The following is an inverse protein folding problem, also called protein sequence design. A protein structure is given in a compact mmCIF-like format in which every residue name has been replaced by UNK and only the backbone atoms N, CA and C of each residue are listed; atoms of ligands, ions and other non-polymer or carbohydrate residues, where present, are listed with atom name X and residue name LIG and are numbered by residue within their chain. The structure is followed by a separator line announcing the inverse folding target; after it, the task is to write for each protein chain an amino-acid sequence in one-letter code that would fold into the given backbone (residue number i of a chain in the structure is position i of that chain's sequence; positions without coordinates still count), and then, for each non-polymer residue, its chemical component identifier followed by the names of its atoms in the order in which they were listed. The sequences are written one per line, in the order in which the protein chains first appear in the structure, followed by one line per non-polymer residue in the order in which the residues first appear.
data_IF_744894429312
#
_entry.id   IF_744894429312
#
_cell.length_a   1.000
_cell.length_b   1.000
_cell.length_c   1.000
_cell.angle_alpha   90.00
_cell.angle_beta   90.00
_cell.angle_gamma   90.00
#
_symmetry.space_group_name_H-M   'P 1'
#
loop_
_entity.id
_entity.type
_entity.pdbx_description
1 polymer ?
#
# COMPACT_ATOMS: atom_id res chain seq x y z
N UNK A 1 34.77 3.47 -2.34
CA UNK A 1 33.22 3.08 -2.87
C UNK A 1 32.97 1.71 -3.44
N UNK A 2 34.04 1.33 -3.59
CA UNK A 2 33.97 -0.49 -4.12
C UNK A 2 33.43 -1.08 -2.86
N UNK A 3 33.56 -0.70 -1.48
CA UNK A 3 32.38 -1.70 -0.87
C UNK A 3 31.17 -1.37 -1.52
N UNK A 4 30.29 -0.56 -2.14
CA UNK A 4 29.07 -0.10 -2.74
C UNK A 4 28.94 -1.27 -3.98
N UNK A 5 30.08 -2.07 -4.97
CA UNK A 5 30.31 -3.14 -5.55
C UNK A 5 30.61 -4.36 -5.21
N UNK A 6 31.55 -4.05 -3.75
CA UNK A 6 31.40 -5.54 -3.01
C UNK A 6 30.20 -6.02 -2.74
N UNK A 7 29.19 -5.52 -2.22
CA UNK A 7 27.79 -5.41 -1.76
C UNK A 7 27.36 -6.55 -2.65
N UNK A 8 27.54 -6.11 -3.61
CA UNK A 8 26.88 -7.14 -5.16
C UNK A 8 27.06 -8.58 -5.39
N UNK A 9 28.12 -8.63 -4.77
CA UNK A 9 28.68 -10.01 -4.43
C UNK A 9 27.97 -10.82 -3.36
N UNK A 10 27.20 -12.12 -3.34
CA UNK A 10 26.42 -12.63 -2.58
C UNK A 10 27.46 -13.19 -1.55
N UNK A 11 27.63 -12.06 -0.51
CA UNK A 11 28.57 -12.54 0.84
C UNK A 11 27.69 -13.38 1.51
N UNK A 12 26.49 -13.17 1.43
CA UNK A 12 25.48 -14.67 2.01
C UNK A 12 25.82 -16.18 1.36
N UNK A 13 26.10 -16.10 -0.18
CA UNK A 13 26.07 -17.50 -0.32
C UNK A 13 26.46 -18.70 0.43
N UNK A 14 25.52 -19.61 0.61
CA UNK A 14 25.63 -20.74 1.51
C UNK A 14 24.20 -21.05 2.41
N UNK A 15 24.40 -20.98 3.79
CA UNK A 15 23.52 -21.45 4.58
C UNK A 15 22.25 -20.33 5.02
N UNK A 16 21.13 -20.69 4.74
CA UNK A 16 20.05 -19.51 5.02
C UNK A 16 20.43 -19.20 6.43
N UNK A 17 20.41 -17.84 7.05
CA UNK A 17 20.74 -17.43 8.35
C UNK A 17 19.36 -17.83 9.36
N UNK A 18 18.14 -18.04 8.79
CA UNK A 18 17.00 -18.29 9.67
C UNK A 18 17.34 -19.49 10.15
N UNK A 19 17.20 -20.87 8.88
CA UNK A 19 16.75 -21.75 9.18
C UNK A 19 18.15 -22.91 9.82
N UNK A 20 19.42 -22.04 8.98
CA UNK A 20 20.21 -22.77 9.27
C UNK A 20 20.59 -24.48 8.47
N UNK A 21 19.46 -24.48 7.46
CA UNK A 21 19.59 -26.20 7.05
C UNK A 21 18.82 -25.57 5.63
N UNK A 22 18.98 -25.05 4.84
CA UNK A 22 18.99 -25.00 3.62
C UNK A 22 19.87 -23.92 2.97
N UNK A 23 19.76 -24.09 1.38
CA UNK A 23 20.90 -22.71 0.66
C UNK A 23 19.88 -21.26 0.93
N UNK A 24 20.81 -20.65 1.09
CA UNK A 24 20.43 -18.73 0.80
C UNK A 24 20.21 -18.60 -0.39
N UNK A 25 19.30 -18.26 -1.08
CA UNK A 25 19.32 -18.03 -2.63
C UNK A 25 18.80 -16.70 -3.09
N UNK A 26 18.22 -15.69 -1.37
CA UNK A 26 17.23 -14.98 -1.85
C UNK A 26 17.99 -13.51 -1.08
N UNK A 27 18.36 -12.39 -1.08
CA UNK A 27 18.29 -11.85 -0.24
C UNK A 27 17.28 -10.70 -0.65
N UNK A 28 17.24 -9.24 0.49
CA UNK A 28 16.51 -7.94 0.39
C UNK A 28 17.49 -6.54 0.38
N UNK A 29 17.08 -6.01 -0.87
CA UNK A 29 17.98 -4.96 -0.29
C UNK A 29 17.18 -3.83 -0.24
N UNK A 30 16.07 -3.76 1.02
CA UNK A 30 15.54 -3.08 1.45
C UNK A 30 15.50 -3.30 2.87
N UNK A 31 15.75 -4.74 3.48
CA UNK A 31 16.27 -4.84 4.67
C UNK A 31 17.59 -3.95 4.78
N UNK A 32 18.03 -3.27 6.33
CA UNK A 32 19.25 -3.57 6.90
C UNK A 32 19.82 -4.03 7.13
N UNK A 33 21.19 -4.32 6.95
CA UNK A 33 22.13 -5.45 7.04
C UNK A 33 22.54 -6.40 5.56
N UNK A 34 22.92 -7.29 5.46
CA UNK A 34 23.54 -8.04 4.90
C UNK A 34 22.74 -9.49 4.88
N UNK A 35 21.64 -10.46 4.44
CA UNK A 35 20.92 -11.18 4.84
C UNK A 35 21.03 -12.33 3.69
N UNK A 36 20.99 -13.86 3.84
CA UNK A 36 20.64 -14.76 2.91
C UNK A 36 19.81 -15.53 3.59
N UNK A 37 18.43 -15.93 2.57
CA UNK A 37 17.21 -16.56 3.10
C UNK A 37 17.23 -17.65 2.03
N UNK A 38 16.51 -18.54 2.17
CA UNK A 38 15.79 -19.51 1.43
C UNK A 38 14.60 -18.79 1.35
N UNK A 39 13.83 -19.60 0.19
CA UNK A 39 12.33 -18.96 0.05
C UNK A 39 11.60 -18.95 1.27
N UNK A 40 11.16 -20.21 2.34
CA UNK A 40 10.14 -19.94 3.41
C UNK A 40 10.58 -19.11 4.36
N UNK A 41 12.11 -19.06 4.44
CA UNK A 41 12.56 -17.98 5.52
C UNK A 41 12.04 -16.83 5.36
N UNK A 42 12.52 -16.06 3.74
CA UNK A 42 12.22 -14.99 3.01
C UNK A 42 10.73 -14.53 3.48
N UNK A 43 9.75 -15.55 2.83
CA UNK A 43 8.27 -14.75 3.27
C UNK A 43 8.10 -14.87 4.63
N UNK A 44 8.57 -15.69 5.46
CA UNK A 44 8.58 -15.54 6.74
C UNK A 44 8.86 -14.30 7.28
N UNK A 45 10.27 -14.05 7.27
CA UNK A 45 10.69 -13.02 7.07
C UNK A 45 10.36 -11.52 6.94
N UNK A 46 9.13 -11.50 6.09
CA UNK A 46 9.00 -10.52 4.95
C UNK A 46 7.32 -10.22 5.39
N UNK A 47 6.83 -11.13 6.39
CA UNK A 47 4.98 -11.43 6.39
C UNK A 47 4.51 -9.85 6.52
N UNK A 48 5.05 -9.19 7.33
CA UNK A 48 5.10 -7.50 7.91
C UNK A 48 5.36 -6.65 6.65
N UNK A 49 6.29 -7.06 5.78
CA UNK A 49 7.34 -5.96 4.90
C UNK A 49 6.70 -6.04 3.45
N UNK A 50 5.46 -6.34 3.07
CA UNK A 50 5.07 -6.64 1.77
C UNK A 50 5.97 -5.74 0.33
N UNK A 51 6.30 -4.87 1.02
CA UNK A 51 6.55 -3.89 -0.37
C UNK A 51 8.41 -3.87 -0.21
N UNK A 52 8.84 -4.56 0.33
CA UNK A 52 10.66 -5.07 0.36
C UNK A 52 10.78 -5.23 -0.99
N UNK A 53 11.86 -4.87 -1.35
CA UNK A 53 12.33 -5.30 -2.62
C UNK A 53 13.38 -6.24 -2.56
N UNK A 54 13.13 -7.70 -3.19
CA UNK A 54 14.36 -8.58 -3.02
C UNK A 54 14.95 -9.05 -4.03
N UNK A 55 15.93 -9.80 -4.25
CA UNK A 55 16.66 -10.75 -5.46
C UNK A 55 17.21 -11.85 -5.24
N UNK A 56 16.75 -12.39 -5.93
CA UNK A 56 17.16 -13.96 -6.29
C UNK A 56 18.69 -14.02 -7.29
N UNK A 57 19.89 -14.72 -6.40
CA UNK A 57 20.60 -15.15 -6.72
C UNK A 57 20.61 -16.49 -7.69
N UNK A 58 20.86 -16.06 -9.09
CA UNK A 58 21.20 -16.50 -10.30
C UNK A 58 22.04 -17.53 -10.80
N UNK A 59 22.99 -17.72 -9.71
CA UNK A 59 24.43 -18.18 -9.71
C UNK A 59 25.63 -17.01 -10.60
N UNK A 60 25.21 -15.73 -11.36
CA UNK A 60 25.85 -15.05 -11.84
C UNK A 60 25.83 -14.01 -11.41
N UNK A 61 24.88 -13.16 -11.11
CA UNK A 61 24.10 -12.14 -10.42
C UNK A 61 22.69 -12.16 -9.81
N UNK A 62 22.50 -11.15 -9.53
CA UNK A 62 21.30 -10.91 -8.69
C UNK A 62 20.28 -10.23 -9.56
N UNK A 63 19.20 -10.92 -9.56
CA UNK A 63 18.09 -10.82 -10.28
C UNK A 63 17.05 -10.15 -10.01
N UNK A 64 16.73 -9.29 -9.71
CA UNK A 64 14.93 -8.74 -9.13
C UNK A 64 13.56 -9.63 -9.01
N UNK A 65 13.13 -9.86 -8.19
CA UNK A 65 12.04 -10.58 -8.06
C UNK A 65 10.75 -10.05 -7.16
N UNK A 66 9.71 -10.64 -7.59
CA UNK A 66 8.85 -10.15 -6.04
C UNK A 66 8.24 -10.98 -5.25
N UNK A 67 7.86 -10.65 -3.98
CA UNK A 67 7.51 -11.95 -2.76
C UNK A 67 6.30 -12.47 -3.32
N UNK A 68 5.30 -12.23 -3.80
CA UNK A 68 4.31 -12.28 -4.73
C UNK A 68 4.36 -13.72 -5.73
N UNK A 69 5.71 -13.93 -6.71
CA UNK A 69 6.24 -14.81 -7.65
C UNK A 69 6.55 -15.68 -6.40
N UNK A 70 7.62 -15.54 -5.34
CA UNK A 70 7.47 -16.45 -4.34
C UNK A 70 6.59 -16.78 -3.43
N UNK A 71 5.58 -17.06 -3.88
CA UNK A 71 4.60 -17.35 -3.07
C UNK A 71 3.43 -16.68 -1.82
N UNK A 72 4.06 -15.59 -1.91
CA UNK A 72 3.66 -14.51 -0.84
C UNK A 72 2.16 -14.29 -0.86
N UNK A 73 1.48 -14.36 0.30
CA UNK A 73 -0.18 -13.97 0.36
C UNK A 73 -0.67 -13.21 1.02
N UNK A 74 -0.55 -11.82 1.06
CA UNK A 74 -1.15 -10.88 2.17
C UNK A 74 -2.51 -11.54 2.13
N UNK A 75 -2.75 -12.25 3.90
CA UNK A 75 -3.97 -12.28 4.28
C UNK A 75 -4.07 -10.95 5.04
N UNK A 76 -5.82 -10.90 5.09
CA UNK A 76 -6.41 -9.29 5.38
C UNK A 76 -7.01 -9.87 7.08
N UNK A 77 -6.55 -9.21 7.79
CA UNK A 77 -7.58 -9.64 9.02
C UNK A 77 -6.45 -10.72 10.08
N UNK A 78 -6.56 -11.21 11.08
CA UNK A 78 -6.25 -12.46 11.69
C UNK A 78 -4.41 -12.10 11.84
N UNK A 79 -4.68 -10.87 12.44
CA UNK A 79 -3.10 -10.35 12.30
C UNK A 79 -1.80 -10.45 10.93
N UNK A 80 -2.30 -11.13 9.73
CA UNK A 80 -1.63 -11.15 9.12
C UNK A 80 -1.46 -12.43 8.72
N UNK A 81 -2.54 -13.54 9.61
CA UNK A 81 -2.17 -15.09 9.25
C UNK A 81 -3.82 -15.90 8.26
N UNK A 82 -3.32 -16.56 8.03
CA UNK A 82 -4.79 -17.26 7.40
C UNK A 82 -6.21 -17.22 7.78
N UNK A 83 -7.05 -16.97 7.40
CA UNK A 83 -8.81 -16.72 8.21
C UNK A 83 -8.88 -18.34 8.53
N UNK A 84 -9.51 -18.56 10.13
CA UNK A 84 -9.70 -19.94 9.85
C UNK A 84 -10.82 -20.21 9.97
N UNK A 85 -11.55 -19.29 9.22
CA UNK A 85 -13.27 -19.71 8.43
C UNK A 85 -12.47 -20.73 6.99
N UNK A 86 -11.69 -20.59 5.96
CA UNK A 86 -11.08 -21.21 5.37
C UNK A 86 -11.05 -22.73 5.94
N UNK A 87 -11.08 -23.74 6.98
CA UNK A 87 -10.51 -24.29 7.61
C UNK A 87 -9.93 -24.96 8.45
N UNK A 88 -9.72 -24.43 9.62
CA UNK A 88 -8.73 -25.43 10.27
C UNK A 88 -9.40 -27.07 9.56
N UNK A 89 -8.63 -27.67 9.06
CA UNK A 89 -8.45 -28.69 8.98
C UNK A 89 -8.63 -29.40 10.65
N UNK A 90 -9.74 -29.52 11.45
CA UNK A 90 -9.44 -29.74 12.78
C UNK A 90 -8.94 -31.17 12.53
N UNK A 91 -7.63 -31.20 13.34
CA UNK A 91 -6.72 -32.35 13.36
C UNK A 91 -7.83 -33.03 14.42
N UNK A 92 -8.87 -33.43 14.77
CA UNK A 92 -9.21 -34.55 15.64
C UNK A 92 -8.15 -35.37 16.06
N UNK A 93 -7.51 -35.04 17.13
CA UNK A 93 -6.35 -36.41 17.54
C UNK A 93 -7.44 -37.53 17.92
N UNK A 94 -7.91 -38.41 17.00
CA UNK A 94 -7.92 -39.70 17.29
C UNK A 94 -6.86 -40.63 18.18
N UNK A 95 -7.70 -41.08 19.62
CA UNK A 95 -6.44 -41.38 20.53
C UNK A 95 -6.19 -43.19 20.03
N UNK A 96 -6.25 -43.69 18.84
CA UNK A 96 -5.72 -44.61 18.43
C UNK A 96 -4.41 -44.55 16.94
N UNK A 97 -2.96 -44.72 17.55
CA UNK A 97 -2.24 -44.47 17.10
C UNK A 97 -1.80 -46.00 15.73
N UNK A 98 -2.70 -45.29 14.92
CA UNK A 98 -1.91 -46.23 13.58
C UNK A 98 -1.97 -45.13 12.29
N UNK A 99 -0.56 -44.72 12.11
CA UNK A 99 0.10 -44.00 10.82
C UNK A 99 -0.34 -44.38 9.25
N UNK A 100 -1.24 -44.10 9.25
CA UNK A 100 -1.72 -44.73 7.47
C UNK A 100 -1.47 -43.30 6.88
N UNK A 101 -0.73 -43.04 5.98
CA UNK A 101 -0.42 -42.40 4.87
C UNK A 101 -0.61 -40.59 5.06
N UNK A 102 0.09 -40.42 5.05
CA UNK A 102 0.33 -38.74 4.61
C UNK A 102 -0.17 -38.41 3.63
N UNK A 103 -1.21 -38.37 3.37
CA UNK A 103 -1.76 -37.83 1.84
C UNK A 103 -1.85 -36.21 2.13
N UNK A 104 -0.35 -35.89 0.97
CA UNK A 104 0.22 -34.03 0.93
C UNK A 104 -1.25 -34.13 -0.02
N UNK A 105 -1.96 -32.96 0.51
CA UNK A 105 -2.86 -32.08 -0.57
C UNK A 105 -3.88 -31.28 0.67
N UNK A 106 -3.16 -30.36 1.46
CA UNK A 106 -4.61 -29.46 1.40
C UNK A 106 -4.85 -28.72 0.55
N UNK A 107 -6.28 -28.08 0.19
CA UNK A 107 -6.20 -27.22 -0.63
C UNK A 107 -5.68 -25.98 -0.50
N UNK A 108 -5.06 -25.45 -1.78
CA UNK A 108 -4.76 -24.19 -1.83
C UNK A 108 -5.25 -23.28 -1.15
N UNK A 109 -4.88 -22.02 -0.09
CA UNK A 109 -6.20 -21.35 0.69
C UNK A 109 -7.03 -20.55 -0.75
N UNK A 110 -8.14 -21.08 -0.36
CA UNK A 110 -9.54 -20.43 -1.04
C UNK A 110 -9.69 -19.03 -1.67
N UNK A 111 -9.96 -18.79 -2.33
CA UNK A 111 -10.11 -16.82 -3.25
C UNK A 111 -8.61 -15.92 -2.45
N UNK A 112 -7.78 -16.36 -3.23
CA UNK A 112 -7.04 -15.18 -3.48
C UNK A 112 -6.62 -14.59 -4.71
N UNK A 113 -6.67 -13.27 -4.55
CA UNK A 113 -6.96 -12.23 -5.47
C UNK A 113 -6.23 -11.64 -5.90
N UNK A 114 -5.29 -11.54 -6.91
CA UNK A 114 -4.27 -10.79 -7.57
C UNK A 114 -4.66 -8.73 -7.42
N UNK A 115 -3.94 -8.19 -6.79
CA UNK A 115 -4.46 -6.73 -6.45
C UNK A 115 -2.55 -5.84 -7.36
N UNK A 116 -3.17 -5.03 -7.25
CA UNK A 116 -2.43 -4.14 -8.29
C UNK A 116 -2.49 -2.97 -6.74
N UNK A 117 -1.07 -2.93 -5.81
CA UNK A 117 -0.68 -1.89 -4.46
C UNK A 117 0.29 -1.05 -5.07
N UNK A 118 -0.43 0.77 -5.18
CA UNK A 118 -0.01 1.56 -5.62
C UNK A 118 1.15 1.83 -4.14
N UNK A 119 2.47 2.16 -3.83
CA UNK A 119 3.04 2.21 -2.76
C UNK A 119 4.37 3.36 -3.02
N UNK A 120 4.64 4.13 -2.12
CA UNK A 120 5.68 5.29 -2.47
C UNK A 120 7.11 4.58 -2.84
N UNK A 121 7.22 3.60 -2.66
CA UNK A 121 8.62 3.18 -3.57
C UNK A 121 8.28 2.71 -4.65
N UNK A 122 7.11 1.94 -5.13
CA UNK A 122 7.03 1.50 -6.45
C UNK A 122 5.29 0.74 -6.82
N UNK A 123 5.50 0.02 -7.55
CA UNK A 123 3.97 -0.39 -8.15
C UNK A 123 4.12 -1.58 -7.82
N UNK A 124 3.52 -2.71 -6.60
CA UNK A 124 3.68 -4.15 -6.58
C UNK A 124 1.97 -4.52 -7.01
N UNK A 125 2.06 -5.93 -7.21
CA UNK A 125 1.43 -6.65 -7.10
C UNK A 125 1.50 -8.03 -6.63
N UNK A 126 0.17 -7.99 -5.04
CA UNK A 126 -0.05 -9.27 -4.33
C UNK A 126 -0.72 -9.95 -4.66
N UNK A 127 -1.14 -11.48 -4.19
CA UNK A 127 -2.35 -11.87 -3.77
C UNK A 127 -2.71 -11.76 -2.38
N UNK A 128 -3.95 -11.25 -2.37
CA UNK A 128 -4.86 -11.08 -0.87
C UNK A 128 -5.68 -11.88 -0.61
N UNK A 129 -5.49 -12.71 0.38
CA UNK A 129 -6.50 -13.87 1.37
C UNK A 129 -7.57 -12.73 1.62
N UNK A 130 -8.95 -12.61 1.84
CA UNK A 130 -9.84 -12.26 2.14
C UNK A 130 -10.00 -12.96 3.83
N UNK A 131 -10.42 -11.90 4.68
CA UNK A 131 -11.36 -12.64 5.79
C UNK A 131 -13.14 -13.04 5.34
N UNK A 132 -13.46 -13.97 6.14
CA UNK A 132 -14.86 -14.55 5.49
C UNK A 132 -15.27 -14.60 7.07
N UNK A 133 -14.84 -14.76 8.23
CA UNK A 133 -15.22 -14.62 9.44
C UNK A 133 -17.18 -13.66 9.46
N UNK A 134 -17.89 -14.56 10.22
CA UNK A 134 -18.77 -14.12 10.37
C UNK A 134 -19.07 -12.70 10.99
N UNK A 135 -19.61 -11.75 9.91
CA UNK A 135 -19.57 -10.40 10.78
C UNK A 135 -18.04 -9.79 10.19
N UNK A 136 -17.32 -10.54 9.07
CA UNK A 136 -16.16 -9.81 8.49
C UNK A 136 -17.03 -8.32 7.24
N UNK A 137 -15.85 -6.99 7.84
CA UNK A 137 -16.36 -6.33 6.90
C UNK A 137 -16.19 -6.58 5.35
N UNK A 138 -17.01 -5.95 4.50
CA UNK A 138 -16.77 -5.83 3.37
C UNK A 138 -15.46 -5.81 2.81
N UNK A 139 -14.82 -6.17 1.39
CA UNK A 139 -13.68 -6.32 1.03
C UNK A 139 -12.99 -4.94 0.72
N UNK A 140 -13.59 -3.85 0.62
CA UNK A 140 -13.02 -2.44 0.24
C UNK A 140 -12.70 -1.60 2.02
N UNK A 141 -13.57 -2.13 2.91
CA UNK A 141 -13.16 -1.64 4.16
C UNK A 141 -12.12 -2.76 4.73
N UNK A 142 -12.10 -3.83 4.49
CA UNK A 142 -11.00 -4.71 5.11
C UNK A 142 -8.94 -3.81 4.73
N UNK A 143 -9.13 -3.77 3.15
CA UNK A 143 -7.99 -2.56 2.46
C UNK A 143 -8.29 -2.00 3.95
N UNK A 144 -9.13 -0.86 3.79
CA UNK A 144 -9.36 0.46 4.61
C UNK A 144 -8.00 0.31 5.80
N UNK A 145 -9.03 -1.21 6.57
CA UNK A 145 -8.05 -1.13 7.90
C UNK A 145 -6.61 -1.40 7.55
N UNK A 146 -5.75 -2.49 6.66
CA UNK A 146 -5.15 -2.64 6.35
C UNK A 146 -4.47 -1.23 5.60
N UNK A 147 -4.97 0.00 5.55
CA UNK A 147 -4.41 1.06 5.15
C UNK A 147 -3.73 1.31 3.77
N UNK A 148 -5.08 0.12 2.79
CA UNK A 148 -4.53 -0.01 1.62
C UNK A 148 -6.52 1.09 0.83
N UNK A 149 -6.17 2.33 0.45
CA UNK A 149 -7.19 2.66 0.50
C UNK A 149 -7.59 2.31 -1.61
N UNK A 150 -8.72 1.18 -1.39
CA UNK A 150 -9.34 1.49 -2.76
C UNK A 150 -9.64 2.05 -3.93
N UNK A 151 -9.38 1.96 -5.14
CA UNK A 151 -9.72 2.35 -6.48
C UNK A 151 -11.38 2.31 -6.50
N UNK A 152 -12.00 1.01 -6.17
CA UNK A 152 -13.27 0.55 -6.24
C UNK A 152 -13.72 0.07 -5.16
N UNK A 153 -15.01 0.33 -4.38
CA UNK A 153 -15.43 -0.07 -3.66
C UNK A 153 -16.39 -1.49 -3.82
N UNK A 154 -16.47 -1.66 -5.15
CA UNK A 154 -17.67 -3.06 -5.46
C UNK A 154 -16.08 -4.46 -5.81
N UNK A 155 -15.58 -3.48 -6.81
CA UNK A 155 -14.03 -4.80 -6.53
C UNK A 155 -12.92 -4.40 -6.82
N UNK A 156 -12.16 -4.46 -5.67
CA UNK A 156 -11.27 -3.21 -5.52
C UNK A 156 -10.02 -4.37 -5.69
N UNK A 157 -9.56 -3.64 -7.36
CA UNK A 157 -8.29 -4.81 -7.95
C UNK A 157 -7.00 -3.61 -7.79
N UNK A 158 -7.42 -2.68 -7.31
CA UNK A 158 -6.41 -1.33 -7.37
C UNK A 158 -6.57 -0.77 -5.98
N UNK A 159 -5.52 -0.48 -5.75
CA UNK A 159 -5.31 0.29 -4.25
C UNK A 159 -3.89 0.68 -3.59
N UNK A 160 -4.36 1.72 -3.29
CA UNK A 160 -2.85 3.11 -2.84
C UNK A 160 -2.81 2.68 -1.03
N UNK A 161 -1.60 2.73 -0.75
CA UNK A 161 -1.41 2.91 0.38
C UNK A 161 -1.03 4.28 0.76
N UNK A 162 -2.37 4.63 2.11
CA UNK A 162 -2.23 5.72 2.49
C UNK A 162 -0.73 6.81 2.77
N UNK A 163 0.28 6.41 2.79
CA UNK A 163 1.59 6.84 2.79
C UNK A 163 1.86 7.46 0.98
N UNK A 164 1.12 6.42 -0.15
CA UNK A 164 1.92 7.23 -0.89
C UNK A 164 1.03 8.45 -1.73
N UNK A 165 -0.25 8.70 -1.00
CA UNK A 165 -1.40 9.34 -1.32
C UNK A 165 -0.99 10.58 -0.49
N UNK A 166 -0.23 10.79 0.97
CA UNK A 166 0.46 11.46 1.54
C UNK A 166 1.53 11.79 1.08
N UNK A 167 2.33 11.43 0.35
CA UNK A 167 3.61 11.83 -0.59
C UNK A 167 3.07 12.36 -1.72
N UNK A 168 2.23 11.48 -2.36
CA UNK A 168 1.70 12.71 -3.62
C UNK A 168 0.91 14.09 -3.33
N UNK A 169 0.20 14.41 -2.60
CA UNK A 169 -0.06 15.34 -1.87
C UNK A 169 1.06 16.82 -1.38
N UNK A 170 2.32 16.25 -0.94
CA UNK A 170 3.41 16.62 -0.47
C UNK A 170 3.84 17.34 -1.89
N UNK A 171 4.17 16.15 -2.67
CA UNK A 171 5.26 16.73 -3.55
C UNK A 171 4.02 17.53 -4.45
N UNK A 172 3.10 17.28 -4.52
CA UNK A 172 2.10 18.49 -5.77
C UNK A 172 2.25 19.42 -5.17
N UNK A 173 2.22 19.67 -3.51
CA UNK A 173 1.39 21.72 -2.47
C UNK A 173 3.87 21.88 -3.01
N UNK A 174 4.69 20.79 -2.81
CA UNK A 174 6.58 21.69 -2.48
C UNK A 174 6.73 21.34 -3.67
N UNK A 175 6.84 20.45 -4.20
CA UNK A 175 7.41 20.60 -5.47
C UNK A 175 7.25 20.60 -6.92
N UNK A 176 5.78 21.13 -6.76
CA UNK A 176 4.37 21.61 -7.75
C UNK A 176 4.64 20.44 -8.59
N UNK A 177 4.93 19.18 -8.34
CA UNK A 177 5.06 17.97 -8.96
C UNK A 177 3.78 17.40 -10.00
N UNK A 178 3.28 17.29 -11.31
CA UNK A 178 2.09 16.49 -11.61
C UNK A 178 1.91 15.51 -11.51
N UNK A 179 0.52 15.27 -11.15
CA UNK A 179 0.20 13.98 -10.85
C UNK A 179 0.61 12.78 -12.10
N UNK A 180 0.95 13.17 -13.46
CA UNK A 180 1.69 12.17 -14.66
C UNK A 180 3.49 12.24 -14.25
N UNK A 181 4.10 13.40 -13.81
CA UNK A 181 5.01 13.37 -13.50
C UNK A 181 5.25 12.36 -11.97
N UNK A 182 4.60 12.44 -11.29
CA UNK A 182 4.63 11.74 -9.66
C UNK A 182 4.31 10.00 -10.28
N UNK A 183 3.06 9.95 -11.13
CA UNK A 183 2.97 8.84 -11.07
C UNK A 183 4.28 7.74 -12.00
N UNK A 184 4.75 8.34 -13.02
CA UNK A 184 5.75 8.70 -13.45
C UNK A 184 7.41 7.86 -13.36
N UNK A 185 7.45 8.74 -11.99
CA UNK A 185 8.31 8.02 -10.84
C UNK A 185 8.03 7.10 -10.76
N UNK A 186 7.20 6.57 -10.15
CA UNK A 186 6.88 5.49 -9.15
C UNK A 186 6.80 4.85 -10.45
N UNK A 187 6.06 4.52 -11.70
CA UNK A 187 6.57 3.76 -12.21
C UNK A 187 7.97 3.73 -12.38
N UNK A 188 8.95 4.44 -12.56
CA UNK A 188 10.93 4.40 -12.74
C UNK A 188 11.56 3.83 -11.57
N UNK A 189 10.81 4.07 -9.92
CA UNK A 189 11.37 2.97 -9.08
C UNK A 189 10.86 1.76 -8.87
N UNK A 190 9.71 1.39 -9.99
CA UNK A 190 9.19 -0.23 -10.05
C UNK A 190 10.38 -0.80 -11.02
N UNK A 191 10.33 -0.37 -12.25
CA UNK A 191 11.42 -0.65 -13.04
C UNK A 191 11.57 0.54 -13.83
N UNK A 192 12.86 0.72 -13.37
CA UNK A 192 13.61 1.87 -14.29
C UNK A 192 13.99 1.74 -16.02
N UNK A 193 14.45 0.40 -16.71
CA UNK A 193 14.41 -0.18 -17.29
C UNK A 193 13.63 0.13 -18.46
N UNK A 194 12.76 -1.07 -18.14
CA UNK A 194 11.60 -0.82 -18.91
C UNK A 194 9.96 -0.23 -18.02
N UNK A 195 10.25 1.04 -18.20
CA UNK A 195 9.15 1.44 -17.24
C UNK A 195 7.58 1.16 -18.12
N UNK A 196 7.06 1.17 -19.14
CA UNK A 196 6.44 0.68 -19.84
C UNK A 196 5.53 -0.81 -19.28
N UNK A 197 6.12 -1.57 -18.76
CA UNK A 197 6.07 -2.77 -18.33
C UNK A 197 5.01 -2.90 -17.07
N UNK A 198 4.89 -1.38 -16.54
CA UNK A 198 4.45 -1.23 -14.90
C UNK A 198 2.63 -0.91 -15.31
N UNK A 199 1.83 -1.19 -14.63
CA UNK A 199 0.57 -0.90 -15.09
C UNK A 199 0.17 0.43 -14.41
N UNK A 200 -0.01 1.49 -15.98
CA UNK A 200 -0.25 2.37 -15.56
C UNK A 200 -2.06 2.77 -14.61
N UNK A 201 -1.72 3.36 -12.73
CA UNK A 201 -3.03 3.39 -12.90
C UNK A 201 -3.04 4.86 -12.45
N UNK A 202 -2.86 5.52 -13.23
CA UNK A 202 -2.47 7.24 -12.99
C UNK A 202 -4.09 7.91 -13.08
N UNK A 203 -5.13 7.30 -13.65
CA UNK A 203 -6.18 7.84 -13.89
C UNK A 203 -6.99 7.10 -12.43
N UNK A 204 -6.92 6.21 -11.96
CA UNK A 204 -7.33 5.88 -10.58
C UNK A 204 -6.58 6.67 -9.12
N UNK A 205 -5.42 7.15 -9.21
CA UNK A 205 -4.54 8.24 -8.74
C UNK A 205 -5.36 9.50 -8.66
N UNK A 206 -5.66 9.85 -9.59
CA UNK A 206 -6.78 11.13 -9.99
C UNK A 206 -7.79 11.49 -9.46
N UNK A 207 -8.43 9.95 -9.06
CA UNK A 207 -9.53 9.59 -8.14
C UNK A 207 -9.17 9.39 -6.75
N UNK A 208 -8.15 8.72 -6.98
CA UNK A 208 -8.79 8.39 -5.26
C UNK A 208 -7.44 9.99 -4.50
N UNK A 209 -6.83 10.20 -4.90
CA UNK A 209 -5.97 11.46 -4.10
C UNK A 209 -7.20 12.54 -3.90
N UNK A 210 -7.94 12.84 -4.46
CA UNK A 210 -9.13 13.75 -4.34
C UNK A 210 -10.01 13.39 -3.33
N UNK A 211 -10.82 11.92 -3.25
CA UNK A 211 -11.17 11.63 -2.33
C UNK A 211 -10.31 11.22 -1.21
N UNK A 212 -8.96 11.14 -0.69
CA UNK A 212 -8.00 11.30 0.38
C UNK A 212 -7.81 12.70 0.60
N UNK A 213 -7.78 14.05 -0.37
CA UNK A 213 -7.59 15.19 0.33
C UNK A 213 -9.15 15.71 1.04
N UNK A 214 -10.21 15.40 0.84
CA UNK A 214 -11.42 15.73 1.29
C UNK A 214 -11.91 15.14 2.83
N UNK A 215 -11.17 13.45 2.85
CA UNK A 215 -10.99 13.02 3.72
C UNK A 215 -9.46 13.24 4.94
N UNK A 216 -8.61 13.79 4.47
CA UNK A 216 -7.82 14.50 5.09
C UNK A 216 -8.41 15.92 5.46
N UNK A 217 -8.88 16.82 4.91
CA UNK A 217 -9.24 17.92 4.83
C UNK A 217 -10.54 17.97 6.43
N UNK A 218 -11.34 17.11 6.39
CA UNK A 218 -12.33 16.61 7.17
C UNK A 218 -11.68 16.56 8.67
N UNK A 219 -10.35 15.41 8.65
CA UNK A 219 -10.30 15.21 10.04
C UNK A 219 -9.44 16.37 10.49
N UNK A 220 -8.78 16.95 9.46
CA UNK A 220 -7.82 18.34 9.96
C UNK A 220 -8.54 19.72 10.96
N UNK A 221 -9.69 19.23 10.21
CA UNK A 221 -10.91 20.16 10.73
C UNK A 221 -12.22 19.31 11.84
N UNK A 222 -11.79 18.64 12.50
CA UNK A 222 -11.85 17.50 13.43
C UNK A 222 -13.45 16.61 13.22
N UNK A 223 -13.58 16.97 11.79
CA UNK A 223 -14.98 16.40 11.40
C UNK A 223 -14.45 14.44 11.17
N UNK A 224 -15.12 14.01 12.01
CA UNK A 224 -14.19 12.43 12.15
C UNK A 224 -14.33 12.21 13.31
N UNK A 225 -14.55 13.08 14.73
CA UNK A 225 -14.66 12.65 16.25
C UNK A 225 -16.06 13.27 16.46
N UNK A 226 -16.71 12.23 16.57
CA UNK A 226 -18.06 12.74 17.77
C UNK A 226 -19.13 13.34 16.80
N UNK A 227 -18.72 14.11 15.41
CA UNK A 227 -19.98 15.36 15.18
C UNK A 227 -21.16 14.17 14.35
N UNK A 228 -21.97 14.64 14.65
CA UNK A 228 -23.20 13.51 13.84
C UNK A 228 -23.85 14.32 12.72
N UNK A 229 -22.81 15.17 11.88
CA UNK A 229 -23.38 15.96 10.69
C UNK A 229 -22.15 16.13 10.18
N UNK A 230 -22.03 16.19 8.74
CA UNK A 230 -20.79 17.03 8.06
C UNK A 230 -20.77 17.94 7.81
N UNK A 231 -19.72 18.87 7.52
CA UNK A 231 -19.22 19.83 7.30
C UNK A 231 -20.49 20.63 6.22
N UNK A 232 -20.37 21.81 6.92
CA UNK A 232 -21.34 22.74 6.02
C UNK A 232 -20.74 23.75 5.06
N UNK A 233 -21.19 24.89 4.59
CA UNK A 233 -20.52 25.59 3.43
C UNK A 233 -19.32 26.36 4.27
N UNK A 234 -17.99 26.50 3.96
CA UNK A 234 -17.36 27.39 5.18
C UNK A 234 -16.70 26.84 6.01
N UNK A 235 -17.06 25.58 6.56
CA UNK A 235 -16.45 24.55 7.43
C UNK A 235 -14.98 23.95 7.40
N UNK A 236 -14.69 24.05 6.36
CA UNK A 236 -13.38 23.44 5.51
C UNK A 236 -12.33 24.29 5.47
N UNK A 237 -12.72 25.71 5.41
CA UNK A 237 -11.96 26.34 4.65
C UNK A 237 -10.74 27.19 6.11
N UNK A 238 -9.80 27.13 5.62
CA UNK A 238 -8.64 27.41 6.69
C UNK A 238 -9.05 29.23 6.86
N UNK A 239 -8.95 30.05 7.99
CA UNK A 239 -8.66 31.35 8.00
C UNK A 239 -7.71 31.96 7.09
N UNK A 240 -7.87 32.83 6.09
CA UNK A 240 -6.98 33.20 5.68
C UNK A 240 -7.45 34.86 5.62
N UNK A 241 -6.00 35.50 6.07
CA UNK A 241 -6.33 37.26 6.70
C UNK A 241 -6.33 37.66 5.06
N UNK A 242 -5.70 37.18 3.61
CA UNK A 242 -5.93 38.30 3.31
C UNK A 242 -7.24 37.72 2.19
N UNK A 243 -7.66 37.06 2.46
CA UNK A 243 -9.19 37.05 2.21
C UNK A 243 -10.53 38.25 2.62
N UNK A 244 -11.26 38.56 2.02
CA UNK A 244 -12.25 39.50 2.58
C UNK A 244 -12.74 38.81 3.81
N UNK A 245 -12.78 39.28 4.47
CA UNK A 245 -13.24 39.07 6.22
C UNK A 245 -13.83 40.91 6.73
N UNK A 246 -15.20 40.44 6.68
CA UNK A 246 -16.07 41.53 7.02
C UNK A 246 -15.80 41.65 8.44
N UNK A 247 -15.61 43.46 8.05
CA UNK A 247 -15.16 43.56 10.35
C UNK A 247 -13.26 43.08 10.47
N UNK A 248 -12.81 43.02 9.51
CA UNK A 248 -11.33 42.39 10.22
C UNK A 248 -10.70 43.58 9.22
N UNK A 249 -10.71 42.72 7.47
CA UNK A 249 -10.13 43.55 6.74
C UNK A 249 -10.52 44.45 5.87
N UNK A 250 -12.07 44.16 5.89
CA UNK A 250 -12.83 45.11 5.03
C UNK A 250 -12.78 46.22 5.11
N UNK A 251 -13.58 47.26 4.49
CA UNK A 251 -13.97 48.65 5.07
C UNK A 251 -15.39 48.52 5.66
N UNK A 252 -15.99 49.63 6.05
CA UNK A 252 -17.15 49.11 7.18
C UNK A 252 -18.31 48.91 6.38
N UNK A 253 -17.93 49.55 5.27
CA UNK A 253 -19.22 50.34 4.07
C UNK A 253 -18.76 48.98 2.70
N UNK A 254 -18.75 48.24 3.05
CA UNK A 254 -18.02 47.56 1.74
C UNK A 254 -18.85 46.44 1.08
N UNK A 255 -20.17 46.42 1.78
CA UNK A 255 -21.54 46.12 1.08
C UNK A 255 -21.61 46.93 0.12
N UNK A 256 -21.63 48.36 0.38
CA UNK A 256 -22.02 49.24 -0.45
C UNK A 256 -21.08 49.40 -1.51
N UNK A 257 -19.84 49.47 -1.06
CA UNK A 257 -18.46 49.81 -2.18
C UNK A 257 -18.34 48.70 -3.02
N UNK A 258 -19.23 47.77 -2.90
CA UNK A 258 -19.08 46.33 -3.96
C UNK A 258 -19.70 45.97 -4.77
N UNK A 259 -20.94 46.03 -3.98
CA UNK A 259 -22.13 45.85 -4.90
C UNK A 259 -21.77 46.05 -6.18
N UNK A 260 -21.91 47.52 -6.68
CA UNK A 260 -21.62 48.43 -7.30
C UNK A 260 -21.38 48.12 -8.79
N UNK A 261 -19.66 47.37 -8.05
CA UNK A 261 -18.73 46.27 -9.13
C UNK A 261 -19.11 45.30 -9.93
N UNK A 262 -20.33 44.77 -9.22
CA UNK A 262 -20.68 43.72 -10.26
C UNK A 262 -21.63 43.87 -11.45
N UNK A 263 -20.80 44.46 -12.59
CA UNK A 263 -21.48 45.18 -13.60
C UNK A 263 -20.54 44.18 -14.64
N UNK A 264 -20.68 43.17 -14.93
CA UNK A 264 -20.16 42.11 -16.49
C UNK A 264 -19.58 43.19 -16.82
N UNK A 265 -18.04 42.72 -17.00
CA UNK A 265 -17.24 42.95 -18.46
C UNK A 265 -17.62 41.55 -18.99
N UNK A 266 -18.80 41.56 -19.88
CA UNK A 266 -18.62 40.50 -21.06
C UNK A 266 -17.60 40.50 -21.97
#
# INVERSE_FOLDING_TARGET
LDIILDSEQFTCAGICETCQSAEATFNCVTCAGDHGWCRPCLIRSHQSLPFHKIQLWNNMCFQDVTLADQGFIWYLGHGGEPCPSYGALKIHGDQDGRVDDITETGPLPQDTTPVTIVHSSGVFTHNVSWCHCQGSDPQHLQLLRARLFPASSTRPRTVFTFEVLDHFLIDALECKTSARSFFEKLTRLTNNAFPDTVPDRYRELMRVSRLWRDLKNRKWFGFGHNMKSGPGPGDLALFCPSCPQPGINMPLDWEQKYERQVNYYY
#
